data_IF_313207666800
#
_entry.id   IF_313207666800
#
_cell.length_a   1.000
_cell.length_b   1.000
_cell.length_c   1.000
_cell.angle_alpha   90.00
_cell.angle_beta   90.00
_cell.angle_gamma   90.00
#
_symmetry.space_group_name_H-M   'P 1'
#
loop_
_entity.id
_entity.type
_entity.pdbx_description
1 polymer ?
#
# COMPACT_ATOMS: atom_id res chain seq x y z
N UNK A 1 -0.92 -18.75 -18.46
CA UNK A 1 -2.42 -17.99 -18.59
C UNK A 1 -2.69 -18.28 -16.88
N UNK A 2 -3.04 -19.65 -16.09
CA UNK A 2 -3.47 -19.90 -15.47
C UNK A 2 -2.52 -18.97 -13.95
N UNK A 3 -1.70 -18.71 -13.91
CA UNK A 3 -0.39 -18.54 -12.47
C UNK A 3 -1.20 -16.59 -12.87
N UNK A 4 -1.24 -16.11 -14.16
CA UNK A 4 -1.69 -14.93 -13.39
C UNK A 4 -2.94 -14.76 -13.21
N UNK A 5 -3.88 -15.63 -13.75
CA UNK A 5 -5.08 -15.85 -13.33
C UNK A 5 -5.30 -15.71 -11.97
N UNK A 6 -4.80 -16.55 -11.50
CA UNK A 6 -4.64 -17.04 -10.01
C UNK A 6 -4.25 -15.85 -9.30
N UNK A 7 -3.03 -15.23 -9.67
CA UNK A 7 -2.61 -13.72 -9.53
C UNK A 7 -3.67 -12.91 -9.07
N UNK A 8 -4.26 -12.30 -10.43
CA UNK A 8 -5.30 -11.58 -10.17
C UNK A 8 -6.23 -11.82 -9.44
N UNK A 9 -6.95 -12.93 -9.39
CA UNK A 9 -7.91 -13.31 -8.08
C UNK A 9 -7.31 -12.83 -6.73
N UNK A 10 -6.09 -13.30 -6.56
CA UNK A 10 -5.57 -13.18 -4.73
C UNK A 10 -5.55 -11.99 -4.69
N UNK A 11 -5.08 -10.91 -5.84
CA UNK A 11 -5.20 -9.23 -5.51
C UNK A 11 -5.94 -8.82 -5.18
N UNK A 12 -7.49 -8.86 -5.88
CA UNK A 12 -8.56 -8.45 -5.79
C UNK A 12 -9.14 -9.03 -4.55
N UNK A 13 -9.70 -10.18 -3.77
CA UNK A 13 -9.54 -10.93 -2.81
C UNK A 13 -9.16 -9.91 -1.48
N UNK A 14 -7.54 -9.80 -1.72
CA UNK A 14 -6.81 -9.04 -1.04
C UNK A 14 -7.44 -7.96 -0.57
N UNK A 15 -7.36 -7.23 -2.04
CA UNK A 15 -7.93 -5.41 -2.05
C UNK A 15 -9.20 -5.35 -1.26
N UNK A 16 -10.22 -6.37 -1.71
CA UNK A 16 -11.59 -6.19 -1.20
C UNK A 16 -11.56 -6.56 0.67
N UNK A 17 -10.36 -7.20 1.25
CA UNK A 17 -10.39 -7.53 2.32
C UNK A 17 -9.90 -6.24 3.16
N UNK A 18 -8.90 -5.30 2.23
CA UNK A 18 -8.50 -4.55 2.74
C UNK A 18 -9.63 -2.88 2.39
N UNK A 19 -10.23 -2.53 1.43
CA UNK A 19 -11.21 -1.95 1.59
C UNK A 19 -12.27 -2.01 2.83
N UNK A 20 -12.56 -3.11 3.71
CA UNK A 20 -13.55 -3.69 4.29
C UNK A 20 -12.60 -3.09 5.51
N UNK A 21 -11.26 -3.96 5.92
CA UNK A 21 -10.81 -3.56 7.46
C UNK A 21 -9.79 -2.29 7.53
N UNK A 22 -9.30 -1.46 6.53
CA UNK A 22 -8.39 -0.43 6.66
C UNK A 22 -9.56 0.56 6.87
N UNK A 23 -8.77 1.59 7.89
CA UNK A 23 -9.70 2.75 8.22
C UNK A 23 -8.31 4.23 7.62
N UNK A 24 -7.03 3.15 7.13
CA UNK A 24 -6.20 4.19 6.77
C UNK A 24 -6.27 4.67 5.05
N UNK A 25 -6.93 6.11 4.98
CA UNK A 25 -6.99 6.32 3.79
C UNK A 25 -5.72 5.94 2.56
N UNK A 26 -4.76 5.88 2.89
CA UNK A 26 -4.04 5.60 1.59
C UNK A 26 -3.63 4.26 1.26
N UNK A 27 -3.75 3.22 2.40
CA UNK A 27 -4.35 1.90 2.43
C UNK A 27 -5.44 1.71 1.34
N UNK A 28 -6.44 2.28 1.93
CA UNK A 28 -7.56 2.57 0.89
C UNK A 28 -7.76 2.39 -0.23
N UNK A 29 -6.74 3.46 -0.73
CA UNK A 29 -6.76 3.87 -2.16
C UNK A 29 -5.95 3.24 -2.65
N UNK A 30 -4.83 2.19 -2.27
CA UNK A 30 -3.98 1.26 -2.79
C UNK A 30 -4.61 0.33 -3.56
N UNK A 31 -5.80 0.01 -2.55
CA UNK A 31 -6.62 -1.29 -2.41
C UNK A 31 -7.81 -1.19 -3.61
N UNK A 32 -8.11 0.13 -3.65
CA UNK A 32 -9.27 0.15 -4.90
C UNK A 32 -8.32 0.10 -6.07
N UNK A 33 -7.18 1.07 -6.20
CA UNK A 33 -6.51 0.66 -7.71
C UNK A 33 -6.40 -0.76 -7.93
N UNK A 34 -5.74 -1.73 -6.73
CA UNK A 34 -5.42 -2.72 -6.67
C UNK A 34 -6.49 -3.54 -7.23
N UNK A 35 -8.06 -3.76 -6.55
CA UNK A 35 -9.16 -4.38 -7.09
C UNK A 35 -9.38 -3.69 -8.56
N UNK A 36 -8.99 -2.89 -9.10
CA UNK A 36 -9.94 -2.24 -10.23
C UNK A 36 -8.55 -2.58 -11.52
N UNK A 37 -7.76 -2.22 -11.27
CA UNK A 37 -6.49 -2.53 -12.37
C UNK A 37 -6.40 -4.47 -12.70
N UNK A 38 -6.21 -4.83 -11.54
CA UNK A 38 -6.19 -6.28 -11.58
C UNK A 38 -7.91 -7.00 -12.04
N UNK A 39 -8.94 -6.20 -12.08
CA UNK A 39 -10.48 -6.85 -12.61
C UNK A 39 -10.12 -7.12 -13.84
N UNK A 40 -9.64 -5.79 -14.73
CA UNK A 40 -9.53 -5.41 -15.65
C UNK A 40 -8.77 -6.16 -16.29
N UNK A 41 -7.42 -6.81 -15.67
CA UNK A 41 -6.04 -7.81 -16.06
C UNK A 41 -7.10 -9.22 -16.22
N UNK A 42 -7.72 -9.36 -15.49
CA UNK A 42 -8.22 -10.96 -14.98
C UNK A 42 -9.20 -10.63 -16.04
N UNK A 43 -10.37 -9.23 -16.75
CA UNK A 43 -11.04 -9.74 -17.90
C UNK A 43 -10.42 -9.86 -19.00
N UNK A 44 -9.39 -9.25 -19.39
CA UNK A 44 -8.50 -9.44 -20.24
C UNK A 44 -7.55 -10.65 -20.72
N UNK A 45 -7.57 -10.99 -19.64
CA UNK A 45 -6.79 -12.73 -19.85
C UNK A 45 -8.12 -13.52 -19.75
N UNK A 46 -8.87 -13.57 -19.35
CA UNK A 46 -10.09 -14.43 -19.98
C UNK A 46 -10.63 -14.42 -21.64
N UNK A 47 -10.54 -12.77 -21.79
CA UNK A 47 -11.17 -12.73 -22.79
C UNK A 47 -10.27 -13.36 -23.92
N UNK A 48 -8.78 -13.64 -23.53
CA UNK A 48 -7.69 -14.12 -24.30
C UNK A 48 -7.94 -15.50 -24.50
N UNK A 49 -7.76 -16.14 -23.29
CA UNK A 49 -8.15 -17.31 -22.95
C UNK A 49 -9.54 -18.11 -23.51
N UNK A 50 -10.62 -17.04 -23.79
CA UNK A 50 -11.70 -17.44 -24.56
C UNK A 50 -11.40 -17.82 -26.20
N UNK A 51 -10.39 -16.94 -26.73
CA UNK A 51 -10.37 -16.52 -28.05
C UNK A 51 -9.03 -17.50 -28.88
N UNK A 52 -8.46 -18.29 -27.54
CA UNK A 52 -7.19 -19.44 -27.82
C UNK A 52 -7.97 -20.92 -27.14
N UNK A 53 -9.39 -20.97 -26.98
CA UNK A 53 -9.83 -21.97 -26.48
C UNK A 53 -9.33 -22.48 -25.54
N UNK A 54 -8.44 -21.85 -24.58
CA UNK A 54 -8.11 -22.20 -23.28
C UNK A 54 -8.89 -21.74 -22.19
N UNK A 55 -9.09 -23.02 -20.89
CA UNK A 55 -9.54 -22.66 -19.76
C UNK A 55 -8.87 -22.26 -18.74
N UNK A 56 -9.41 -21.08 -17.75
CA UNK A 56 -8.84 -20.68 -16.79
C UNK A 56 -9.01 -21.03 -15.46
N UNK A 57 -8.37 -21.56 -14.31
CA UNK A 57 -9.27 -21.45 -13.53
C UNK A 57 -9.99 -20.39 -12.35
N UNK A 58 -11.14 -20.88 -12.34
CA UNK A 58 -11.86 -20.14 -11.74
C UNK A 58 -12.31 -19.90 -10.21
N UNK A 59 -11.20 -20.43 -9.35
CA UNK A 59 -10.83 -20.65 -8.06
C UNK A 59 -9.34 -19.83 -7.72
N UNK A 60 -9.29 -19.71 -6.37
CA UNK A 60 -7.72 -19.65 -5.85
C UNK A 60 -7.61 -21.19 -6.06
N UNK A 61 -5.96 -21.25 -5.58
CA UNK A 61 -5.38 -22.05 -5.42
C UNK A 61 -5.08 -22.34 -3.81
N UNK A 62 -4.94 -23.73 -3.38
CA UNK A 62 -4.59 -23.81 -1.55
C UNK A 62 -3.61 -22.61 -0.84
N UNK A 63 -2.75 -22.14 -1.72
CA UNK A 63 -1.61 -21.27 -1.56
C UNK A 63 -2.20 -20.11 -1.46
N UNK A 64 -3.04 -19.31 -2.52
CA UNK A 64 -3.48 -18.04 -2.16
C UNK A 64 -4.59 -17.77 -1.18
N UNK A 65 -4.83 -18.81 -0.88
CA UNK A 65 -6.38 -19.34 -0.15
C UNK A 65 -6.12 -18.94 1.28
N UNK A 66 -5.09 -19.85 1.37
CA UNK A 66 -4.11 -19.61 2.84
C UNK A 66 -3.52 -18.29 3.25
N UNK A 67 -3.14 -18.09 2.09
CA UNK A 67 -2.39 -16.21 2.25
C UNK A 67 -3.39 -15.08 2.57
N UNK A 68 -4.58 -15.64 2.05
CA UNK A 68 -5.76 -14.81 2.11
C UNK A 68 -6.40 -14.83 3.71
N UNK A 69 -6.45 -16.23 3.96
CA UNK A 69 -6.89 -16.69 5.78
C UNK A 69 -6.19 -16.04 6.45
N UNK A 70 -4.48 -16.27 6.06
CA UNK A 70 -3.61 -15.01 7.25
C UNK A 70 -3.84 -13.66 7.06
N UNK A 71 -4.27 -13.49 5.72
CA UNK A 71 -4.60 -11.93 6.05
C UNK A 71 -5.34 -11.47 7.14
N UNK A 72 -6.67 -12.16 6.70
CA UNK A 72 -8.04 -11.74 7.23
C UNK A 72 -8.23 -12.25 8.81
N UNK A 73 -7.46 -12.71 8.97
CA UNK A 73 -7.00 -12.68 10.54
C UNK A 73 -6.39 -12.18 11.58
N UNK A 74 -5.85 -10.78 10.07
CA UNK A 74 -5.34 -9.82 10.87
C UNK A 74 -5.98 -8.57 11.33
N UNK A 75 -5.59 -7.57 11.77
CA UNK A 75 -6.59 -6.47 12.00
C UNK A 75 -5.97 -5.17 11.91
N UNK A 76 -6.46 -3.98 11.94
CA UNK A 76 -5.41 -2.86 12.08
C UNK A 76 -3.88 -2.48 12.09
N UNK A 77 -2.68 -2.24 12.56
CA UNK A 77 -1.75 -1.63 11.94
C UNK A 77 -0.92 -3.18 11.59
N UNK A 78 -1.12 -4.22 12.09
CA UNK A 78 -1.32 -5.43 12.01
C UNK A 78 -1.27 -5.68 10.08
N UNK A 79 -2.91 -5.69 9.60
CA UNK A 79 -3.29 -5.79 8.72
C UNK A 79 -2.85 -5.21 7.62
N UNK A 80 -2.52 -4.04 8.01
CA UNK A 80 -2.19 -3.06 6.58
C UNK A 80 -0.93 -3.13 6.28
N UNK A 81 0.39 -3.45 7.47
CA UNK A 81 1.52 -3.39 7.16
C UNK A 81 1.61 -4.75 6.16
N UNK A 82 0.86 -5.83 7.03
CA UNK A 82 0.95 -7.33 6.58
C UNK A 82 0.11 -7.27 4.36
N UNK A 83 -0.60 -6.65 4.10
CA UNK A 83 -1.21 -5.98 2.87
C UNK A 83 0.02 -5.44 2.24
N UNK A 84 0.54 -4.19 2.65
CA UNK A 84 1.69 -3.33 2.18
C UNK A 84 2.63 -4.08 1.66
N UNK A 85 3.36 -4.70 2.82
CA UNK A 85 4.36 -5.45 2.47
C UNK A 85 4.36 -6.42 1.68
N UNK A 86 3.19 -7.57 2.10
CA UNK A 86 3.34 -9.02 1.15
C UNK A 86 2.70 -8.49 -0.10
N UNK A 87 1.23 -8.12 0.33
CA UNK A 87 0.36 -7.72 -1.16
C UNK A 87 1.22 -7.01 -2.39
N UNK A 88 1.67 -5.55 -1.71
CA UNK A 88 1.79 -4.70 -2.27
C UNK A 88 3.27 -4.27 -2.92
N UNK A 89 4.10 -5.25 -2.09
CA UNK A 89 5.27 -4.85 -2.50
C UNK A 89 6.04 -6.15 -2.81
N UNK A 90 6.33 -7.09 -2.24
CA UNK A 90 6.76 -8.79 -2.33
C UNK A 90 5.96 -9.59 -3.57
N UNK A 91 4.53 -9.56 -3.70
CA UNK A 91 4.02 -10.20 -4.54
C UNK A 91 4.02 -9.64 -5.77
N UNK A 92 3.97 -8.45 -6.23
CA UNK A 92 4.28 -7.50 -7.39
C UNK A 92 5.39 -7.42 -7.80
N UNK A 93 6.55 -7.61 -6.48
CA UNK A 93 8.10 -8.16 -7.65
C UNK A 93 7.77 -9.42 -7.84
N UNK A 94 7.52 -10.19 -7.44
CA UNK A 94 6.85 -11.60 -8.00
C UNK A 94 6.24 -11.83 -9.59
N UNK A 95 5.19 -10.85 -9.27
CA UNK A 95 4.47 -10.10 -10.73
C UNK A 95 5.43 -10.15 -11.63
N UNK A 96 5.88 -8.98 -11.57
CA UNK A 96 7.19 -8.29 -12.47
C UNK A 96 8.27 -9.52 -13.04
N UNK A 97 8.37 -10.33 -11.65
CA UNK A 97 9.57 -11.14 -12.48
C UNK A 97 8.65 -12.40 -13.27
N UNK A 98 7.44 -12.89 -12.81
CA UNK A 98 6.44 -13.39 -14.13
C UNK A 98 6.20 -12.80 -15.26
N UNK A 99 6.17 -11.57 -15.44
CA UNK A 99 5.29 -10.67 -16.63
C UNK A 99 7.13 -10.70 -17.25
N UNK A 100 8.48 -10.24 -17.12
CA UNK A 100 9.23 -9.96 -17.82
C UNK A 100 9.47 -11.78 -17.96
N UNK A 101 9.52 -12.97 -17.18
CA UNK A 101 9.09 -14.05 -18.38
C UNK A 101 8.97 -14.53 -19.16
N UNK A 102 7.15 -14.08 -19.44
CA UNK A 102 6.14 -14.39 -19.90
C UNK A 102 6.57 -13.55 -21.64
N UNK A 103 7.22 -12.24 -21.24
CA UNK A 103 7.96 -11.47 -22.25
C UNK A 103 8.66 -12.23 -23.19
N UNK A 104 9.88 -12.47 -22.25
CA UNK A 104 11.47 -13.05 -23.10
C UNK A 104 10.91 -14.71 -23.41
N UNK A 105 9.70 -15.31 -22.75
CA UNK A 105 10.08 -16.76 -23.41
C UNK A 105 8.58 -17.39 -23.89
N UNK A 106 7.17 -16.24 -23.85
CA UNK A 106 6.31 -16.94 -24.31
C UNK A 106 6.17 -17.14 -25.86
N UNK A 107 5.49 -18.16 -26.30
CA UNK A 107 5.78 -18.28 -27.69
C UNK A 107 4.39 -17.47 -28.30
N UNK A 108 3.21 -17.48 -27.95
CA UNK A 108 2.08 -16.65 -27.51
C UNK A 108 2.49 -14.91 -28.13
N UNK A 109 2.64 -14.39 -29.06
CA UNK A 109 2.20 -13.08 -29.04
C UNK A 109 1.42 -11.91 -28.41
N UNK A 110 0.34 -12.40 -28.24
CA UNK A 110 -0.35 -12.11 -27.61
C UNK A 110 -0.40 -11.65 -26.16
N UNK A 111 -0.14 -13.14 -25.49
CA UNK A 111 0.52 -13.56 -24.09
C UNK A 111 1.71 -12.66 -23.26
N UNK A 112 2.30 -12.39 -24.71
CA UNK A 112 3.88 -11.09 -24.32
C UNK A 112 3.18 -9.55 -24.41
N UNK A 113 2.54 -9.56 -25.36
CA UNK A 113 1.29 -7.90 -25.20
C UNK A 113 1.16 -7.89 -24.22
N UNK A 114 -0.19 -8.93 -23.55
CA UNK A 114 -0.51 -8.76 -22.30
C UNK A 114 0.24 -8.93 -21.21
N UNK A 115 1.36 -9.25 -21.29
CA UNK A 115 2.27 -9.44 -19.83
C UNK A 115 3.22 -7.25 -20.25
N UNK A 116 3.56 -7.06 -21.57
CA UNK A 116 4.21 -5.89 -21.42
C UNK A 116 2.98 -4.72 -21.50
N UNK A 117 1.95 -4.70 -21.13
CA UNK A 117 0.25 -4.09 -21.07
C UNK A 117 0.21 -3.61 -19.58
N UNK A 118 0.73 -4.99 -18.84
CA UNK A 118 0.37 -4.60 -17.12
C UNK A 118 1.74 -4.46 -16.80
N UNK A 119 2.98 -4.52 -17.28
CA UNK A 119 3.93 -4.34 -16.88
C UNK A 119 3.79 -2.64 -15.80
N UNK A 120 3.38 -1.45 -16.71
CA UNK A 120 3.34 -0.51 -15.94
C UNK A 120 3.03 0.03 -14.62
N UNK A 121 1.17 -0.57 -14.92
CA UNK A 121 0.77 -1.00 -13.80
C UNK A 121 1.53 -1.79 -12.00
N UNK A 122 2.00 -2.78 -12.30
CA UNK A 122 2.79 -3.19 -11.25
C UNK A 122 4.08 -2.37 -10.83
N UNK A 123 4.61 -1.95 -11.56
CA UNK A 123 5.54 -0.37 -10.98
C UNK A 123 4.36 0.11 -10.24
N UNK A 124 3.53 0.88 -10.85
CA UNK A 124 2.78 1.95 -10.30
C UNK A 124 2.20 1.51 -8.51
N UNK A 125 1.33 0.09 -8.92
CA UNK A 125 1.25 -0.08 -7.50
C UNK A 125 2.30 -0.80 -6.36
N UNK A 126 3.48 -0.92 -7.05
CA UNK A 126 4.90 -1.27 -6.20
C UNK A 126 5.21 0.25 -5.44
N UNK A 127 5.14 1.19 -6.00
CA UNK A 127 5.65 2.40 -5.68
C UNK A 127 4.36 3.06 -4.86
N UNK A 128 2.98 2.83 -4.93
CA UNK A 128 2.08 3.52 -4.03
C UNK A 128 2.15 2.42 -2.42
N UNK A 129 2.20 1.02 -2.91
CA UNK A 129 2.86 0.64 -1.74
C UNK A 129 3.77 0.86 -1.05
N UNK A 130 4.71 1.22 -1.49
CA UNK A 130 5.81 1.68 -0.61
C UNK A 130 5.24 3.53 -0.54
N UNK A 131 4.67 3.77 -0.62
CA UNK A 131 4.50 5.57 -0.45
C UNK A 131 3.43 5.17 0.72
N UNK A 132 2.39 4.44 0.45
CA UNK A 132 1.56 4.41 1.78
C UNK A 132 1.94 3.66 3.13
N UNK A 133 3.22 2.88 2.76
CA UNK A 133 4.07 2.21 4.27
C UNK A 133 4.93 3.34 5.05
N UNK A 134 5.27 4.74 4.24
CA UNK A 134 5.80 5.44 4.78
C UNK A 134 5.06 6.81 5.42
N UNK A 135 3.77 6.69 4.74
CA UNK A 135 2.73 7.45 5.69
C UNK A 135 2.28 7.42 6.77
N UNK A 136 2.28 6.10 6.69
CA UNK A 136 1.69 4.99 8.17
C UNK A 136 2.29 5.55 9.44
N UNK A 137 1.77 6.06 10.23
CA UNK A 137 2.29 6.77 11.28
C UNK A 137 2.95 5.91 12.53
N UNK A 138 2.09 4.12 12.38
CA UNK A 138 3.10 2.76 13.45
C UNK A 138 4.27 2.50 12.49
N UNK A 139 4.63 2.67 11.47
CA UNK A 139 6.28 2.63 11.03
C UNK A 139 7.09 3.74 11.64
N UNK A 140 6.66 4.84 11.71
CA UNK A 140 7.85 5.58 12.49
C UNK A 140 7.56 5.85 13.57
N UNK A 141 6.94 5.03 14.86
CA UNK A 141 6.65 5.49 16.54
C UNK A 141 8.03 4.39 17.20
N UNK A 142 8.80 3.58 16.05
CA UNK A 142 9.85 3.06 16.34
C UNK A 142 10.88 3.61 16.90
N UNK A 143 11.14 4.65 16.58
CA UNK A 143 12.67 5.47 16.92
C UNK A 143 12.81 6.89 17.22
N UNK A 144 11.80 7.02 18.82
CA UNK A 144 12.68 7.45 19.99
C UNK A 144 12.15 7.58 20.75
N UNK A 145 12.83 6.80 21.85
CA UNK A 145 12.86 6.08 23.29
C UNK A 145 13.86 5.97 24.46
N UNK A 146 14.30 7.18 24.19
CA UNK A 146 15.12 7.58 26.18
C UNK A 146 15.64 8.77 25.89
N UNK A 147 15.55 9.93 26.62
CA UNK A 147 15.79 9.32 27.55
C UNK A 147 14.89 10.72 28.90
N UNK A 148 13.68 10.26 29.91
CA UNK A 148 13.06 11.23 30.86
C UNK A 148 13.65 10.71 32.40
N UNK A 149 14.64 11.14 32.75
CA UNK A 149 14.80 10.78 33.85
C UNK A 149 14.86 12.51 35.17
N UNK A 150 14.02 12.47 36.13
CA UNK A 150 14.11 13.40 36.94
C UNK A 150 15.28 13.39 37.82
N UNK A 151 15.68 14.45 38.13
CA UNK A 151 16.54 15.32 39.68
C UNK A 151 16.16 16.14 39.72
N UNK A 152 15.91 16.19 41.20
CA UNK A 152 15.76 17.81 41.95
C UNK A 152 16.89 18.63 42.20
N UNK A 153 16.85 20.18 42.16
CA UNK A 153 18.11 20.23 42.68
C UNK A 153 18.26 22.06 42.77
N UNK A 154 17.41 22.31 43.62
CA UNK A 154 17.59 23.96 44.13
C UNK A 154 18.51 24.94 44.13
N UNK A 155 19.14 25.92 43.73
CA UNK A 155 19.58 27.02 44.57
C UNK A 155 20.12 28.60 43.25
N UNK A 156 19.01 29.49 43.96
CA UNK A 156 19.26 30.38 44.28
C UNK A 156 20.38 31.36 43.03
N UNK A 157 20.02 32.45 42.46
CA UNK A 157 20.01 34.00 42.42
C UNK A 157 19.62 35.23 41.58
N UNK A 158 18.66 35.72 41.85
CA UNK A 158 18.55 37.07 42.20
C UNK A 158 19.29 38.14 41.02
N UNK A 159 18.55 38.72 39.80
CA UNK A 159 18.68 40.09 40.05
C UNK A 159 17.60 40.73 38.65
N UNK A 160 16.76 41.88 38.62
CA UNK A 160 16.58 42.89 37.93
C UNK A 160 15.95 43.00 36.39
N UNK A 161 14.79 43.86 36.17
CA UNK A 161 14.54 44.84 36.91
C UNK A 161 13.20 44.95 35.72
N UNK A 162 11.91 45.75 36.22
CA UNK A 162 10.85 46.63 35.75
C UNK A 162 10.81 47.80 35.72
N UNK A 163 10.32 48.12 34.19
CA UNK A 163 9.31 49.30 34.16
C UNK A 163 8.91 48.90 32.53
N UNK A 164 7.71 49.25 32.55
CA UNK A 164 6.45 49.96 32.98
C UNK A 164 5.24 50.59 32.20
N UNK A 165 4.17 50.52 32.54
CA UNK A 165 2.65 51.17 31.85
C UNK A 165 3.17 52.50 31.25
N UNK A 166 2.33 52.73 30.15
CA UNK A 166 0.94 53.43 29.85
C UNK A 166 0.44 53.80 28.99
N UNK A 167 -1.17 53.12 28.29
CA UNK A 167 -1.95 54.19 27.62
C UNK A 167 -2.23 55.41 26.83
N UNK A 168 -2.85 55.63 26.15
CA UNK A 168 -3.26 57.30 25.30
C UNK A 168 -2.60 57.13 24.09
N UNK A 169 -3.76 57.28 22.82
CA UNK A 169 -5.07 58.07 22.63
C UNK A 169 -4.92 58.88 21.50
N UNK A 170 -6.08 58.75 20.34
CA UNK A 170 -6.34 59.75 19.85
C UNK A 170 -5.94 60.24 18.36
N UNK A 171 -6.24 60.46 17.78
CA UNK A 171 -7.41 61.46 16.94
C UNK A 171 -6.67 61.34 15.46
N UNK A 172 -7.82 61.74 14.49
CA UNK A 172 -8.06 62.38 13.01
C UNK A 172 -6.84 63.26 12.39
N UNK A 173 -6.25 62.59 10.97
CA UNK A 173 -7.23 63.49 9.93
C UNK A 173 -5.79 64.65 9.45
N UNK A 174 -5.39 64.44 7.97
CA UNK A 174 -5.58 65.32 7.06
C UNK A 174 -5.30 64.48 5.56
#
# INVERSE_FOLDING_TARGET
MNQLAIANMAEIEAGKIALNKSKDEQVRSFAQKMVDDHTAAQSQLKDLAQAKGATLPDNLDAKHKAEIKKLSALSGDKFDKAYLTKGGVADHRQAHALLGRIEKQAKDSDLKTLASNMMPKINEHSDMAKQAMSHNPAATTGASGTKGTSASGASKSWSGKKSGESQTGSESGK
#
